data_IF_475050405079
#
_entry.id   IF_475050405079
#
_cell.length_a   1.000
_cell.length_b   1.000
_cell.length_c   1.000
_cell.angle_alpha   90.00
_cell.angle_beta   90.00
_cell.angle_gamma   90.00
#
_symmetry.space_group_name_H-M   'P 1'
#
loop_
_entity.id
_entity.type
_entity.pdbx_description
1 polymer ?
#
# COMPACT_ATOMS: atom_id res chain seq x y z
N UNK A 1 2.05 -17.97 11.11
CA UNK A 1 3.14 -18.27 12.22
C UNK A 1 4.05 -19.19 12.62
N UNK A 2 4.04 -20.18 12.82
CA UNK A 2 4.61 -21.55 13.35
C UNK A 2 6.21 -21.11 12.24
N UNK A 3 5.31 -21.10 10.34
CA UNK A 3 6.68 -21.05 9.77
C UNK A 3 7.38 -19.84 9.40
N UNK A 4 7.29 -18.59 10.21
CA UNK A 4 8.01 -17.36 10.24
C UNK A 4 6.93 -16.59 9.20
N UNK A 5 6.44 -16.74 8.73
CA UNK A 5 5.68 -16.09 7.73
C UNK A 5 5.08 -15.43 9.29
N UNK A 6 4.94 -13.75 8.78
CA UNK A 6 4.51 -12.79 9.95
C UNK A 6 4.01 -11.47 9.28
N UNK A 7 3.79 -11.56 7.91
CA UNK A 7 3.25 -10.79 7.27
C UNK A 7 1.67 -10.76 6.67
N UNK A 8 0.64 -9.93 7.19
CA UNK A 8 -0.81 -10.16 6.42
C UNK A 8 -1.13 -9.55 5.53
N UNK A 9 -1.38 -9.73 4.35
CA UNK A 9 -1.93 -8.36 3.01
C UNK A 9 -3.62 -8.25 3.06
N UNK A 10 -3.96 -7.43 3.64
CA UNK A 10 -5.71 -7.63 2.94
C UNK A 10 -6.16 -6.26 2.26
N UNK A 11 -7.50 -5.99 1.93
CA UNK A 11 -7.68 -4.71 1.58
C UNK A 11 -9.14 -4.31 1.78
N UNK A 12 -9.79 -3.72 2.09
CA UNK A 12 -10.92 -2.82 2.09
C UNK A 12 -11.60 -3.39 0.73
N UNK A 13 -11.37 -3.36 -0.07
CA UNK A 13 -12.18 -3.79 -1.30
C UNK A 13 -12.38 -5.40 -1.63
N UNK A 14 -11.44 -6.47 -0.75
CA UNK A 14 -11.56 -7.58 -0.81
C UNK A 14 -12.71 -8.41 0.30
N UNK A 15 -13.89 -8.03 -0.60
CA UNK A 15 -15.22 -8.87 -0.18
C UNK A 15 -15.07 -8.23 2.10
N UNK A 16 -15.16 -9.72 2.52
CA UNK A 16 -15.12 -9.79 3.55
C UNK A 16 -13.91 -10.40 4.51
N UNK A 17 -12.70 -10.00 3.69
CA UNK A 17 -11.43 -10.77 4.02
C UNK A 17 -10.81 -10.00 5.17
N UNK A 18 -11.02 -8.45 5.78
CA UNK A 18 -11.18 -8.24 6.89
C UNK A 18 -11.68 -8.80 8.41
N UNK A 19 -12.93 -8.56 8.05
CA UNK A 19 -13.54 -9.23 9.02
C UNK A 19 -13.62 -10.96 9.10
N UNK A 20 -13.20 -11.83 8.14
CA UNK A 20 -12.94 -13.07 8.20
C UNK A 20 -11.20 -13.25 8.75
N UNK A 21 -10.72 -12.49 8.98
CA UNK A 21 -9.50 -11.87 9.83
C UNK A 21 -9.27 -11.72 11.55
N UNK A 22 -10.26 -10.82 11.30
CA UNK A 22 -10.56 -10.07 12.84
C UNK A 22 -10.73 -11.47 14.12
N UNK A 23 -11.10 -12.31 13.96
CA UNK A 23 -11.21 -13.12 15.01
C UNK A 23 -9.83 -14.09 15.24
N UNK A 24 -9.32 -14.07 14.43
CA UNK A 24 -7.65 -14.78 14.18
C UNK A 24 -6.55 -13.82 14.56
N UNK A 25 -6.68 -12.30 14.19
CA UNK A 25 -5.69 -11.29 14.65
C UNK A 25 -6.30 -11.07 16.14
N UNK A 26 -7.56 -10.92 16.75
CA UNK A 26 -7.57 -11.12 18.20
C UNK A 26 -7.15 -11.97 19.26
N UNK A 27 -6.41 -12.99 18.62
CA UNK A 27 -6.08 -14.52 19.06
C UNK A 27 -4.51 -13.89 18.76
N UNK A 28 -3.92 -13.13 18.04
CA UNK A 28 -2.16 -13.31 17.82
C UNK A 28 -1.64 -11.89 18.07
N UNK A 29 -2.65 -10.92 18.34
CA UNK A 29 -2.22 -9.12 18.58
C UNK A 29 -1.04 -8.98 18.84
N UNK A 30 0.11 -7.92 17.95
CA UNK A 30 1.77 -7.99 18.43
C UNK A 30 2.68 -9.05 17.49
N UNK A 31 2.04 -10.43 17.00
CA UNK A 31 2.51 -11.33 16.31
C UNK A 31 3.23 -11.51 14.78
N UNK A 32 2.61 -10.76 14.18
CA UNK A 32 2.57 -10.24 12.89
C UNK A 32 2.43 -8.31 12.33
N UNK A 33 2.82 -8.75 11.33
CA UNK A 33 2.75 -7.08 10.27
C UNK A 33 1.49 -6.87 9.52
N UNK A 34 0.42 -5.93 9.58
CA UNK A 34 -0.76 -6.15 9.38
C UNK A 34 -0.83 -4.85 8.35
N UNK A 35 -1.22 -5.19 7.14
CA UNK A 35 -1.25 -4.22 5.95
C UNK A 35 -2.87 -4.24 5.07
N UNK A 36 -3.36 -3.38 5.10
CA UNK A 36 -4.53 -3.10 4.13
C UNK A 36 -4.30 -1.80 3.23
N UNK A 37 -5.60 -1.77 2.00
CA UNK A 37 -5.29 -1.45 1.36
C UNK A 37 -6.47 0.01 1.46
N UNK A 38 -6.43 1.25 0.69
CA UNK A 38 -7.44 2.00 0.21
C UNK A 38 -7.66 2.11 -1.30
N UNK A 39 -8.59 2.75 -1.31
CA UNK A 39 -9.24 3.05 -2.91
C UNK A 39 -9.53 4.99 -2.71
N UNK A 40 -9.62 5.36 -1.31
CA UNK A 40 -9.29 6.68 -0.94
C UNK A 40 -8.68 7.89 -2.20
N UNK A 41 -8.82 8.41 -2.90
CA UNK A 41 -7.98 9.25 -3.48
C UNK A 41 -7.86 10.87 -2.79
N UNK A 42 -8.58 11.27 -2.25
CA UNK A 42 -8.64 12.49 -1.39
C UNK A 42 -8.47 12.10 0.33
N UNK A 43 -7.92 12.99 1.07
CA UNK A 43 -7.43 13.09 2.44
C UNK A 43 -8.89 11.90 3.11
N UNK A 44 -10.33 12.80 2.77
CA UNK A 44 -11.21 12.41 4.05
C UNK A 44 -11.41 10.48 3.71
N UNK A 45 -11.75 10.34 2.03
CA UNK A 45 -12.36 9.02 1.67
C UNK A 45 -11.27 7.98 2.04
N UNK A 46 -9.47 8.15 1.92
CA UNK A 46 -8.77 7.48 2.57
C UNK A 46 -8.49 7.48 3.77
N UNK A 47 -9.24 8.37 4.15
CA UNK A 47 -9.07 8.00 6.18
C UNK A 47 -10.22 7.49 6.43
N UNK A 48 -11.40 7.77 6.13
CA UNK A 48 -12.64 7.25 6.84
C UNK A 48 -12.56 5.82 6.31
N UNK A 49 -11.96 5.38 4.69
CA UNK A 49 -11.95 3.90 4.66
C UNK A 49 -10.77 3.04 5.50
N UNK A 50 -10.00 3.61 5.66
CA UNK A 50 -8.67 3.17 6.84
C UNK A 50 -9.54 2.99 8.10
N UNK A 51 -10.41 3.85 8.81
CA UNK A 51 -10.90 4.24 10.14
C UNK A 51 -11.83 2.41 9.79
N UNK A 52 -12.67 3.04 8.82
CA UNK A 52 -13.21 1.27 8.52
C UNK A 52 -12.75 -0.02 8.52
N UNK A 53 -11.73 0.19 8.19
CA UNK A 53 -10.56 -1.00 7.71
C UNK A 53 -10.29 -1.42 9.38
N UNK A 54 -9.66 -0.41 10.54
CA UNK A 54 -9.46 -0.58 11.57
C UNK A 54 -10.80 -0.85 12.01
N UNK A 55 -11.77 -0.78 12.46
CA UNK A 55 -13.45 -1.44 12.92
C UNK A 55 -13.80 -2.93 12.42
N UNK A 56 -13.07 -3.13 11.51
CA UNK A 56 -13.29 -3.91 10.45
C UNK A 56 -12.40 -5.39 10.80
N UNK A 57 -11.59 -5.11 11.42
CA UNK A 57 -10.04 -5.84 11.61
C UNK A 57 -9.90 -5.96 12.96
N UNK A 58 -10.70 -5.03 14.02
CA UNK A 58 -10.69 -5.11 15.08
C UNK A 58 -9.60 -4.93 15.96
N UNK A 59 -8.79 -3.56 15.48
CA UNK A 59 -7.75 -3.26 15.64
C UNK A 59 -7.38 -1.87 15.92
N UNK A 60 -6.72 -0.83 16.70
CA UNK A 60 -6.41 0.68 16.86
C UNK A 60 -5.55 1.18 15.23
N UNK A 61 -4.68 0.16 15.41
CA UNK A 61 -3.56 0.62 14.17
C UNK A 61 -3.62 -0.43 12.77
N UNK A 62 -3.25 -0.22 12.20
CA UNK A 62 -2.33 -1.25 10.95
C UNK A 62 -1.00 -0.97 10.88
N UNK A 63 0.01 -1.91 10.43
CA UNK A 63 1.78 -1.41 10.34
C UNK A 63 1.59 -0.79 9.55
N UNK A 64 0.87 -1.16 7.97
CA UNK A 64 0.78 -0.67 6.48
C UNK A 64 -0.45 -0.24 5.88
N UNK A 65 -0.57 0.99 5.18
CA UNK A 65 -1.96 0.94 4.55
C UNK A 65 -1.12 1.62 3.29
N UNK A 66 -2.02 1.23 2.20
CA UNK A 66 -1.52 1.52 0.57
C UNK A 66 -2.60 1.55 0.00
N UNK A 67 -2.11 2.72 -0.72
CA UNK A 67 -2.67 3.59 -1.75
C UNK A 67 -2.88 2.37 -3.34
N UNK A 68 -4.41 1.63 -3.43
CA UNK A 68 -4.71 0.60 -3.89
C UNK A 68 -4.70 1.33 -5.48
N UNK A 69 -4.29 0.15 -5.98
CA UNK A 69 -4.57 0.44 -7.45
C UNK A 69 -3.89 1.94 -8.32
N UNK A 70 -2.90 2.19 -7.89
CA UNK A 70 -2.96 3.84 -7.99
C UNK A 70 -2.10 3.99 -9.73
N UNK A 71 -2.56 3.74 -10.42
CA UNK A 71 -2.25 3.84 -12.28
C UNK A 71 -2.37 4.54 -12.91
N UNK A 72 -3.72 5.44 -12.71
CA UNK A 72 -4.17 6.39 -13.59
C UNK A 72 -3.93 7.65 -13.18
N UNK A 73 -3.20 8.35 -14.23
CA UNK A 73 -2.63 9.81 -14.00
C UNK A 73 -3.81 11.02 -13.75
N UNK A 74 -4.74 10.76 -13.48
CA UNK A 74 -6.06 11.80 -13.28
C UNK A 74 -6.10 10.91 -11.64
N UNK A 75 -6.11 9.83 -11.22
CA UNK A 75 -6.44 9.49 -9.85
C UNK A 75 -4.67 9.55 -9.22
N UNK A 76 -3.56 9.71 -9.81
CA UNK A 76 -2.35 10.08 -9.35
C UNK A 76 -2.31 11.28 -8.94
N UNK A 77 -3.10 12.27 -9.94
CA UNK A 77 -3.21 13.56 -9.84
C UNK A 77 -3.60 13.98 -8.62
N UNK A 78 -5.28 13.57 -8.36
CA UNK A 78 -5.71 13.45 -7.40
C UNK A 78 -5.41 13.05 -5.97
N UNK A 79 -4.15 11.84 -5.93
CA UNK A 79 -4.04 11.23 -4.64
C UNK A 79 -2.77 12.51 -4.59
N UNK A 80 -1.79 12.56 -5.01
CA UNK A 80 -1.03 14.01 -4.56
C UNK A 80 -1.49 15.41 -4.34
N UNK A 81 -2.49 15.67 -4.94
CA UNK A 81 -2.71 16.97 -4.81
C UNK A 81 -3.32 17.63 -3.33
N UNK A 82 -3.52 18.95 -3.27
CA UNK A 82 -3.82 19.55 -1.89
C UNK A 82 -5.04 18.91 -1.83
N UNK A 83 -4.89 18.19 -0.23
CA UNK A 83 -6.21 17.51 0.10
C UNK A 83 -6.25 15.95 -0.29
N UNK A 84 -5.59 15.58 -1.34
CA UNK A 84 -5.10 14.46 -1.62
C UNK A 84 -4.82 13.31 -0.74
N UNK A 85 -5.42 11.94 -1.10
CA UNK A 85 -4.72 10.75 -0.13
C UNK A 85 -3.66 10.68 0.51
N UNK A 86 -2.13 10.91 -0.24
CA UNK A 86 -1.04 11.09 0.38
C UNK A 86 -1.22 11.95 1.67
N UNK A 87 -1.63 13.04 1.74
CA UNK A 87 -1.52 14.03 2.79
C UNK A 87 -2.47 13.36 3.96
N UNK A 88 -3.44 12.87 3.79
CA UNK A 88 -4.77 12.63 4.69
C UNK A 88 -3.97 11.12 5.28
N UNK A 89 -2.97 10.26 4.46
CA UNK A 89 -2.31 8.95 5.19
C UNK A 89 -1.48 9.34 5.81
N UNK A 90 -0.65 10.27 5.41
CA UNK A 90 0.73 10.64 6.02
C UNK A 90 0.57 11.66 7.57
N UNK A 91 -0.87 12.50 7.94
CA UNK A 91 -1.46 12.55 9.07
C UNK A 91 -1.98 11.22 9.70
N UNK A 92 -2.67 10.80 9.16
CA UNK A 92 -3.30 9.38 10.07
C UNK A 92 -1.67 8.64 10.69
N UNK A 93 -0.88 8.89 9.96
CA UNK A 93 0.80 8.37 10.38
C UNK A 93 1.48 9.04 11.44
N UNK A 94 0.93 9.98 11.65
CA UNK A 94 1.61 11.07 13.19
C UNK A 94 0.40 10.60 13.83
N UNK A 95 -0.96 10.77 13.47
CA UNK A 95 -1.39 10.40 14.64
C UNK A 95 -1.64 8.81 15.02
N UNK A 96 -0.94 8.12 14.31
CA UNK A 96 -0.40 6.68 15.04
C UNK A 96 -1.39 5.44 14.66
N UNK A 97 -2.42 6.00 14.14
CA UNK A 97 -3.19 4.90 13.26
C UNK A 97 -2.59 4.07 12.37
N UNK A 98 -1.82 4.52 12.08
CA UNK A 98 -0.48 3.58 10.75
C UNK A 98 0.54 3.45 11.00
N UNK A 99 1.51 2.43 10.62
CA UNK A 99 2.97 2.85 10.91
C UNK A 99 3.53 3.41 9.56
N UNK A 100 3.21 2.35 8.30
CA UNK A 100 3.93 2.86 7.21
C UNK A 100 3.18 3.07 6.06
N UNK A 101 3.43 4.19 5.35
CA UNK A 101 2.37 4.40 3.73
C UNK A 101 3.10 3.94 2.97
N UNK A 102 2.53 3.17 1.91
CA UNK A 102 2.73 2.64 0.40
C UNK A 102 1.76 2.69 -0.78
N UNK A 103 2.32 2.40 -1.61
CA UNK A 103 1.15 2.54 -2.84
C UNK A 103 1.46 1.08 -4.12
N UNK A 104 0.19 0.72 -4.12
CA UNK A 104 0.19 -0.52 -5.23
C UNK A 104 -0.38 -0.23 -6.51
N UNK A 105 -0.31 -0.89 -7.09
CA UNK A 105 -0.75 -0.98 -8.73
C UNK A 105 -0.31 -2.36 -9.41
N UNK A 106 -1.26 -2.28 -11.12
CA UNK A 106 -1.13 -3.74 -11.68
C UNK A 106 -0.95 -2.97 -13.39
N UNK A 107 -0.52 -3.67 -14.30
CA UNK A 107 -0.59 -3.63 -15.64
C UNK A 107 1.01 -3.35 -15.83
N UNK A 108 1.18 -2.64 -17.02
CA UNK A 108 2.58 -2.46 -17.83
C UNK A 108 3.48 -1.10 -16.92
N UNK A 109 2.27 -0.18 -16.64
CA UNK A 109 2.74 1.09 -16.58
C UNK A 109 3.31 1.39 -15.29
N UNK A 110 3.06 0.22 -13.79
CA UNK A 110 2.86 0.21 -12.75
C UNK A 110 4.49 1.23 -12.35
N UNK A 111 5.25 0.37 -12.62
CA UNK A 111 6.93 0.28 -12.35
C UNK A 111 6.85 1.93 -12.33
N UNK A 112 6.96 2.85 -14.00
CA UNK A 112 7.04 3.53 -13.99
C UNK A 112 5.99 5.10 -13.15
N UNK A 113 5.07 4.41 -13.06
CA UNK A 113 4.02 5.34 -12.06
C UNK A 113 4.55 4.84 -10.42
N UNK A 114 5.05 4.12 -10.02
CA UNK A 114 5.33 4.06 -8.75
C UNK A 114 6.77 4.88 -8.79
N UNK A 115 7.38 4.60 -9.85
CA UNK A 115 8.70 5.81 -9.82
C UNK A 115 8.17 6.95 -9.69
N UNK A 116 7.69 7.53 -10.39
CA UNK A 116 6.80 9.49 -10.28
C UNK A 116 6.28 9.43 -8.84
N UNK A 117 5.65 8.33 -7.70
CA UNK A 117 4.88 8.44 -6.72
C UNK A 117 6.19 9.06 -6.13
N UNK A 118 7.35 8.04 -5.91
CA UNK A 118 8.73 8.17 -4.97
C UNK A 118 9.07 9.23 -4.72
N UNK A 119 9.24 10.22 -6.25
CA UNK A 119 9.32 11.26 -6.71
C UNK A 119 8.99 12.07 -5.99
N UNK A 120 7.61 12.38 -5.68
CA UNK A 120 6.75 13.66 -5.44
C UNK A 120 6.08 13.02 -3.52
N UNK A 121 6.60 11.74 -2.93
CA UNK A 121 6.37 11.70 -1.43
C UNK A 121 7.21 10.39 -1.20
N UNK A 122 7.67 10.68 0.45
CA UNK A 122 8.43 9.64 0.84
C UNK A 122 7.62 8.74 1.09
N UNK A 123 7.43 7.50 0.78
CA UNK A 123 6.52 6.24 1.48
C UNK A 123 7.40 5.06 1.67
N UNK A 124 6.81 4.56 2.65
CA UNK A 124 7.52 3.21 2.83
C UNK A 124 7.90 2.30 1.82
N UNK A 125 6.89 1.36 1.21
CA UNK A 125 6.65 0.40 0.05
C UNK A 125 5.79 0.61 -0.93
N UNK A 126 6.43 0.08 -1.42
CA UNK A 126 5.65 -0.06 -3.21
C UNK A 126 5.20 -1.54 -3.15
N UNK A 127 4.20 -1.86 -3.95
CA UNK A 127 3.93 -3.44 -4.43
C UNK A 127 3.42 -3.47 -5.99
N UNK A 128 3.88 -4.23 -6.57
CA UNK A 128 3.53 -4.42 -7.99
C UNK A 128 4.47 -5.46 -8.16
N UNK A 129 3.33 -6.54 -9.22
CA UNK A 129 3.75 -8.00 -9.68
C UNK A 129 5.18 -7.90 -10.49
N UNK A 130 6.38 -8.69 -10.12
CA UNK A 130 6.89 -9.10 -10.37
C UNK A 130 7.29 -10.39 -11.14
N UNK A 131 7.03 -11.10 -12.17
CA UNK A 131 6.96 -12.22 -12.84
C UNK A 131 7.77 -12.84 -13.87
N UNK A 132 7.67 -13.86 -14.58
CA UNK A 132 8.65 -14.12 -15.49
C UNK A 132 7.91 -13.43 -17.07
N UNK A 133 6.36 -13.89 -16.91
CA UNK A 133 5.84 -12.99 -18.03
C UNK A 133 5.96 -11.67 -18.50
N UNK A 134 5.63 -10.64 -17.25
CA UNK A 134 5.38 -9.49 -17.17
C UNK A 134 6.95 -8.57 -17.69
N UNK A 135 8.26 -9.51 -17.26
CA UNK A 135 9.70 -9.35 -17.15
C UNK A 135 9.97 -9.71 -18.92
N UNK A 136 9.02 -10.27 -19.55
CA UNK A 136 8.96 -10.15 -21.31
C UNK A 136 9.21 -9.04 -21.81
N UNK A 137 8.11 -8.18 -21.24
CA UNK A 137 8.20 -6.44 -21.45
C UNK A 137 9.37 -6.23 -21.61
N UNK A 138 9.71 -5.30 -22.65
CA UNK A 138 11.24 -4.58 -22.38
C UNK A 138 11.21 -3.43 -21.53
N UNK A 139 9.69 -2.67 -21.88
CA UNK A 139 9.59 -1.53 -21.31
C UNK A 139 9.41 -1.74 -19.63
N UNK A 140 8.15 -2.76 -19.66
CA UNK A 140 8.28 -3.12 -18.03
C UNK A 140 9.53 -3.64 -17.07
N UNK A 141 10.25 -4.56 -17.99
CA UNK A 141 11.96 -4.73 -17.09
C UNK A 141 12.21 -3.74 -17.31
N UNK A 142 13.05 -3.08 -17.89
CA UNK A 142 13.43 -1.54 -18.06
C UNK A 142 13.16 -0.54 -16.71
N UNK A 143 11.48 -0.57 -16.26
CA UNK A 143 11.20 1.09 -15.31
C UNK A 143 11.31 -0.34 -14.33
N UNK A 144 10.65 -1.25 -14.42
CA UNK A 144 11.13 -2.21 -13.02
C UNK A 144 12.93 -2.37 -12.19
N UNK A 145 13.47 -2.61 -13.38
CA UNK A 145 14.79 -2.95 -12.72
C UNK A 145 15.51 -1.27 -12.15
N UNK A 146 14.78 -0.22 -12.63
CA UNK A 146 15.32 1.39 -12.30
C UNK A 146 14.04 1.11 -11.01
N UNK A 147 12.97 0.94 -11.11
CA UNK A 147 12.48 1.08 -9.37
C UNK A 147 13.34 0.03 -8.52
N UNK A 148 13.42 -0.89 -8.20
CA UNK A 148 14.31 -1.73 -7.37
C UNK A 148 15.75 -1.03 -7.26
N UNK A 149 15.96 -0.26 -8.41
CA UNK A 149 17.67 0.59 -7.60
C UNK A 149 17.28 1.90 -6.52
N UNK A 150 15.72 2.83 -7.22
CA UNK A 150 15.43 3.54 -6.62
C UNK A 150 14.96 3.52 -5.40
N UNK A 151 14.23 2.29 -4.86
CA UNK A 151 13.39 1.55 -3.69
C UNK A 151 15.12 1.21 -2.99
N UNK A 152 16.29 0.33 -3.57
CA UNK A 152 17.12 -0.11 -2.67
C UNK A 152 17.61 1.01 -2.29
N UNK A 153 18.23 2.27 -3.02
CA UNK A 153 19.31 4.33 -2.83
C UNK A 153 18.05 4.26 -1.33
N UNK A 154 16.69 4.33 -1.78
CA UNK A 154 15.58 5.41 -0.74
C UNK A 154 15.38 4.73 0.63
N UNK A 155 16.14 3.46 0.52
CA UNK A 155 15.25 2.27 1.29
C UNK A 155 14.20 1.98 1.45
N UNK A 156 13.40 1.48 0.53
CA UNK A 156 11.45 1.61 0.11
C UNK A 156 11.33 0.44 -0.20
N UNK A 157 10.40 -0.30 0.99
CA UNK A 157 10.06 -1.78 0.77
C UNK A 157 9.21 -1.99 -0.72
N UNK A 158 10.29 -3.50 -1.48
CA UNK A 158 8.93 -3.59 -2.65
C UNK A 158 8.35 -4.84 -1.77
N UNK A 159 7.45 -5.24 -2.28
CA UNK A 159 6.58 -6.14 -2.64
C UNK A 159 6.16 -6.61 -3.77
N UNK A 160 5.97 -8.22 -3.79
CA UNK A 160 5.93 -8.45 -5.18
C UNK A 160 4.80 -9.78 -5.36
#
# INVERSE_FOLDING_TARGET
LDFGLNHIDTAASYGDSELRLAPWIAQHKGAFFLATKTEGRTSDSARAELERSLERLGVDHVDLIQLHNLVEEDEWSRAHGAGGAVEGLLRARDEGLVHHVGVTGHGLRIAGMHLRTLERADLDSVLLPYNFTLLKNDGYRRDMERLLETCAERRVAVQT
#
